data_IF_188992767110
#
_entry.id   IF_188992767110
#
_cell.length_a   1.000
_cell.length_b   1.000
_cell.length_c   1.000
_cell.angle_alpha   90.00
_cell.angle_beta   90.00
_cell.angle_gamma   90.00
#
_symmetry.space_group_name_H-M   'P 1'
#
loop_
_entity.id
_entity.type
_entity.pdbx_description
1 polymer ?
#
# COMPACT_ATOMS: atom_id res chain seq x y z
N UNK A 1 -5.82 -1.92 -16.09
CA UNK A 1 -4.64 -0.90 -15.76
C UNK A 1 -3.27 -2.09 -15.94
N UNK A 2 -3.64 -2.83 -14.86
CA UNK A 2 -2.59 -3.90 -14.47
C UNK A 2 -2.65 -5.01 -15.84
N UNK A 3 -3.65 -5.49 -16.17
CA UNK A 3 -3.36 -6.03 -17.38
C UNK A 3 -2.60 -5.54 -18.27
N UNK A 4 -2.49 -4.06 -18.74
CA UNK A 4 -1.71 -3.76 -19.70
C UNK A 4 0.24 -3.57 -18.99
N UNK A 5 -0.27 -3.46 -17.80
CA UNK A 5 1.28 -3.33 -17.03
C UNK A 5 2.16 -4.68 -17.28
N UNK A 6 1.03 -6.22 -16.99
CA UNK A 6 1.72 -7.27 -17.43
C UNK A 6 2.25 -7.18 -18.92
N UNK A 7 0.87 -7.35 -19.63
CA UNK A 7 1.78 -7.25 -21.22
C UNK A 7 2.88 -6.33 -22.01
N UNK A 8 3.14 -5.47 -21.04
CA UNK A 8 3.94 -4.44 -21.11
C UNK A 8 5.65 -4.62 -20.63
N UNK A 9 5.13 -5.53 -19.58
CA UNK A 9 6.31 -6.46 -18.57
C UNK A 9 7.10 -4.94 -18.06
N UNK A 10 6.23 -4.39 -17.12
CA UNK A 10 6.48 -2.79 -16.68
C UNK A 10 6.75 -3.19 -15.18
N UNK A 11 8.68 -2.76 -15.06
CA UNK A 11 9.49 -3.52 -14.01
C UNK A 11 9.00 -3.42 -13.09
N UNK A 12 8.45 -2.56 -12.12
CA UNK A 12 7.73 -1.96 -11.06
C UNK A 12 6.50 -3.19 -10.52
N UNK A 13 5.60 -3.43 -11.86
CA UNK A 13 4.23 -4.97 -11.47
C UNK A 13 5.43 -5.92 -10.87
N UNK A 14 6.68 -6.51 -11.71
CA UNK A 14 7.12 -7.69 -11.26
C UNK A 14 8.00 -7.44 -9.46
N UNK A 15 8.34 -6.62 -9.66
CA UNK A 15 9.15 -6.19 -8.45
C UNK A 15 7.97 -6.11 -6.90
N UNK A 16 7.07 -5.37 -7.23
CA UNK A 16 5.44 -5.49 -6.48
C UNK A 16 5.66 -7.02 -6.23
N UNK A 17 5.28 -7.96 -7.00
CA UNK A 17 4.52 -9.36 -7.10
C UNK A 17 5.71 -10.11 -6.79
N UNK A 18 7.43 -9.94 -6.96
CA UNK A 18 8.64 -10.70 -6.13
C UNK A 18 7.92 -10.33 -4.59
N UNK A 19 7.96 -9.39 -3.67
CA UNK A 19 7.84 -8.78 -2.48
C UNK A 19 6.58 -9.36 -2.16
N UNK A 20 5.52 -9.32 -2.60
CA UNK A 20 4.31 -9.30 -2.08
C UNK A 20 4.35 -10.47 -1.06
N UNK A 21 4.82 -11.39 -0.92
CA UNK A 21 4.67 -12.88 0.12
C UNK A 21 5.72 -12.35 1.72
N UNK A 22 6.93 -11.64 1.28
CA UNK A 22 7.38 -10.71 2.18
C UNK A 22 6.77 -10.10 2.99
N UNK A 23 5.76 -9.47 2.06
CA UNK A 23 4.84 -7.90 2.87
C UNK A 23 3.68 -8.50 3.61
N UNK A 24 3.23 -9.76 2.81
CA UNK A 24 2.32 -10.10 3.62
C UNK A 24 2.86 -11.00 4.88
N UNK A 25 3.77 -11.46 5.05
CA UNK A 25 4.69 -12.24 6.25
C UNK A 25 4.89 -11.05 7.27
N UNK A 26 5.39 -10.32 6.92
CA UNK A 26 5.59 -8.96 7.76
C UNK A 26 4.38 -8.52 8.05
N UNK A 27 3.77 -8.64 7.45
CA UNK A 27 2.35 -7.67 8.29
C UNK A 27 1.18 -8.39 8.83
N UNK A 28 1.53 -9.84 8.19
CA UNK A 28 0.50 -10.72 9.27
C UNK A 28 1.49 -10.96 10.88
N UNK A 29 2.60 -10.59 10.87
CA UNK A 29 3.36 -10.98 12.56
C UNK A 29 3.39 -9.55 12.76
N UNK A 30 3.63 -8.04 12.61
CA UNK A 30 3.78 -7.10 12.88
C UNK A 30 3.25 -6.98 14.16
N UNK A 31 1.19 -7.07 13.73
CA UNK A 31 0.64 -6.42 14.41
C UNK A 31 0.01 -7.80 15.92
N UNK A 32 0.88 -9.20 15.57
CA UNK A 32 0.47 -9.74 16.55
C UNK A 32 1.89 -9.48 17.73
N UNK A 33 2.69 -9.50 17.40
CA UNK A 33 4.17 -9.25 17.96
C UNK A 33 3.92 -7.58 18.62
N UNK A 34 3.50 -6.51 18.16
CA UNK A 34 2.98 -5.02 18.59
C UNK A 34 2.30 -5.46 19.84
N UNK A 35 0.96 -6.61 19.24
CA UNK A 35 0.11 -6.21 20.74
C UNK A 35 0.73 -7.10 21.76
N UNK A 36 1.22 -8.23 21.65
CA UNK A 36 1.96 -9.21 22.19
C UNK A 36 3.07 -8.14 23.56
N UNK A 37 3.94 -7.70 22.45
CA UNK A 37 4.93 -6.89 23.35
C UNK A 37 4.30 -6.10 24.71
N UNK A 38 2.96 -5.58 23.60
CA UNK A 38 2.31 -4.25 24.74
C UNK A 38 1.68 -5.09 25.80
N UNK A 39 0.96 -6.56 25.74
CA UNK A 39 0.60 -7.40 26.86
C UNK A 39 1.41 -7.75 27.88
N UNK A 40 2.77 -8.54 27.02
CA UNK A 40 3.32 -9.03 27.85
C UNK A 40 4.51 -8.35 28.73
N UNK A 41 4.38 -6.78 28.32
CA UNK A 41 5.36 -5.41 29.04
C UNK A 41 6.52 -5.91 28.29
N UNK A 42 7.12 -6.82 27.37
CA UNK A 42 8.30 -6.94 26.55
C UNK A 42 8.59 -5.60 25.75
N UNK A 43 9.76 -5.10 25.82
CA UNK A 43 9.96 -3.75 24.96
C UNK A 43 10.36 -3.86 23.95
N UNK A 44 11.49 -5.10 23.55
CA UNK A 44 11.86 -5.89 22.58
C UNK A 44 10.96 -6.64 21.44
N UNK A 45 10.06 -6.62 22.33
CA UNK A 45 8.66 -7.54 20.96
C UNK A 45 8.17 -6.55 20.53
N UNK A 46 7.91 -5.00 20.77
CA UNK A 46 7.41 -4.35 20.79
C UNK A 46 7.76 -3.54 19.34
N UNK A 47 9.30 -3.40 19.79
CA UNK A 47 10.34 -2.88 18.87
C UNK A 47 10.55 -3.85 17.62
N UNK A 48 10.47 -5.01 17.57
CA UNK A 48 10.87 -5.66 16.76
C UNK A 48 9.30 -5.88 15.47
N UNK A 49 8.36 -5.80 15.93
CA UNK A 49 6.86 -5.26 15.34
C UNK A 49 6.85 -4.26 14.93
N UNK A 50 7.35 -2.93 15.23
CA UNK A 50 7.54 -1.84 14.95
C UNK A 50 8.21 -1.30 13.75
N UNK A 51 9.54 -2.31 13.41
CA UNK A 51 10.48 -2.51 12.56
C UNK A 51 9.83 -3.02 11.47
N UNK A 52 9.23 -4.04 11.86
CA UNK A 52 8.53 -5.14 10.56
C UNK A 52 7.18 -4.40 10.02
N UNK A 53 6.65 -3.58 11.09
CA UNK A 53 5.09 -2.64 10.32
C UNK A 53 5.99 -1.78 9.52
N UNK A 54 7.30 -0.92 9.80
CA UNK A 54 7.74 -0.02 9.41
C UNK A 54 7.95 -0.56 7.77
N UNK A 55 8.77 -1.87 7.31
CA UNK A 55 9.00 -2.38 6.23
C UNK A 55 7.86 -2.38 5.51
N UNK A 56 6.90 -2.94 5.88
CA UNK A 56 5.33 -2.91 5.41
C UNK A 56 5.12 -1.92 4.69
N UNK A 57 5.41 -0.97 5.63
CA UNK A 57 4.46 0.89 4.96
C UNK A 57 5.56 1.00 3.92
N UNK A 58 6.52 1.03 4.05
CA UNK A 58 7.76 1.43 3.30
C UNK A 58 7.76 1.01 1.90
N UNK A 59 7.23 -0.16 2.09
CA UNK A 59 6.80 -0.97 0.13
C UNK A 59 5.37 -0.71 0.06
N UNK A 60 4.63 -0.33 0.58
CA UNK A 60 3.41 0.22 0.23
C UNK A 60 3.16 1.62 -0.42
N UNK A 61 4.37 2.40 -0.03
CA UNK A 61 5.11 3.51 -0.37
C UNK A 61 5.48 3.19 -2.05
N UNK A 62 7.03 2.13 -2.09
CA UNK A 62 7.31 2.22 -3.34
C UNK A 62 6.34 1.81 -4.07
N UNK A 63 5.64 1.13 -3.85
CA UNK A 63 4.25 0.26 -4.71
C UNK A 63 3.15 1.49 -4.96
N UNK A 64 3.30 2.22 -4.97
CA UNK A 64 1.89 3.37 -5.03
C UNK A 64 2.32 4.00 -6.42
N UNK A 65 3.27 4.20 -6.98
CA UNK A 65 3.29 4.67 -8.18
C UNK A 65 2.95 3.70 -9.54
N UNK A 66 2.66 2.15 -9.00
CA UNK A 66 2.38 1.26 -10.21
C UNK A 66 0.84 1.58 -10.03
N UNK A 67 0.28 1.53 -9.05
CA UNK A 67 -1.06 2.01 -9.11
C UNK A 67 -1.52 3.45 -9.40
N UNK A 68 -1.14 4.33 -9.49
CA UNK A 68 -1.34 5.54 -10.76
C UNK A 68 -0.82 5.09 -11.64
N UNK A 69 -0.45 4.65 -11.94
CA UNK A 69 0.38 4.50 -13.70
C UNK A 69 -0.83 2.52 -14.57
N UNK A 70 -1.35 2.02 -13.17
CA UNK A 70 -2.46 1.22 -13.64
C UNK A 70 -3.74 1.99 -14.09
N UNK A 71 -4.06 2.86 -13.01
CA UNK A 71 -5.29 3.92 -13.45
C UNK A 71 -5.01 5.01 -14.54
N UNK A 72 -3.97 5.21 -15.38
CA UNK A 72 -3.93 6.01 -15.98
C UNK A 72 -3.70 5.37 -17.32
N UNK A 73 -3.30 4.11 -17.59
CA UNK A 73 -3.13 3.03 -18.61
C UNK A 73 -4.74 2.38 -19.31
N UNK A 74 -5.61 2.22 -17.87
CA UNK A 74 -6.77 1.83 -17.81
C UNK A 74 -7.75 3.20 -18.86
N UNK A 75 -7.44 4.48 -18.16
CA UNK A 75 -8.35 5.30 -18.78
C UNK A 75 -7.64 5.61 -20.16
N UNK A 76 -6.46 5.75 -20.41
CA UNK A 76 -6.03 5.60 -22.35
C UNK A 76 -7.09 4.30 -22.91
N UNK A 77 -7.01 3.29 -22.85
CA UNK A 77 -7.59 1.77 -22.83
C UNK A 77 -8.85 2.52 -23.52
N UNK A 78 -9.85 2.63 -21.92
CA UNK A 78 -11.44 3.41 -22.22
C UNK A 78 -11.38 4.02 -23.24
N UNK A 79 -10.73 5.18 -23.69
CA UNK A 79 -10.73 6.24 -24.29
C UNK A 79 -10.67 5.39 -26.02
N UNK A 80 -9.24 4.80 -26.14
CA UNK A 80 -9.39 3.92 -27.43
C UNK A 80 -10.39 3.00 -27.93
N UNK A 81 -10.78 2.39 -27.32
CA UNK A 81 -11.34 1.02 -27.42
C UNK A 81 -12.75 1.55 -27.99
N UNK A 82 -13.37 3.14 -27.55
CA UNK A 82 -14.33 3.68 -27.64
C UNK A 82 -15.35 2.90 -26.99
N UNK A 83 -15.20 2.40 -25.75
CA UNK A 83 -16.19 1.54 -24.53
C UNK A 83 -17.15 2.49 -24.10
N UNK A 84 -16.66 3.63 -23.51
CA UNK A 84 -17.93 4.37 -23.43
C UNK A 84 -17.98 6.27 -24.34
N UNK A 85 -19.47 6.22 -24.23
CA UNK A 85 -19.80 7.53 -24.86
C UNK A 85 -18.93 8.80 -23.79
N UNK A 86 -19.10 10.12 -25.17
CA UNK A 86 -18.60 11.21 -24.41
C UNK A 86 -18.90 11.66 -23.11
N UNK A 87 -19.94 11.06 -22.68
CA UNK A 87 -20.50 11.53 -21.42
C UNK A 87 -20.34 10.70 -20.27
N UNK A 88 -19.72 9.39 -20.65
CA UNK A 88 -19.25 8.60 -19.59
C UNK A 88 -18.24 8.65 -18.96
N UNK A 89 -17.19 9.43 -20.22
CA UNK A 89 -15.37 9.00 -19.98
C UNK A 89 -14.94 10.11 -19.00
N UNK A 90 -15.53 11.44 -18.68
CA UNK A 90 -15.10 12.36 -17.43
C UNK A 90 -15.69 11.31 -15.96
N UNK A 91 -16.88 10.53 -16.39
CA UNK A 91 -17.14 9.75 -15.25
C UNK A 91 -16.22 8.58 -14.79
N UNK A 92 -16.33 7.68 -15.80
CA UNK A 92 -14.74 7.14 -15.75
C UNK A 92 -13.43 7.30 -15.11
N UNK A 93 -12.84 8.51 -15.72
CA UNK A 93 -11.81 9.05 -14.66
C UNK A 93 -11.89 9.75 -13.71
N UNK A 94 -12.76 10.35 -13.49
CA UNK A 94 -13.10 10.44 -11.86
C UNK A 94 -13.19 9.54 -10.90
N UNK A 95 -13.62 7.97 -11.29
CA UNK A 95 -13.83 6.84 -10.36
C UNK A 95 -11.93 6.39 -10.47
N UNK A 96 -11.81 6.49 -11.66
CA UNK A 96 -10.09 5.98 -11.95
C UNK A 96 -9.34 6.55 -11.27
N UNK A 97 -9.13 7.91 -10.56
CA UNK A 97 -8.78 8.83 -10.27
C UNK A 97 -9.14 8.06 -8.81
N UNK A 98 -9.97 8.15 -8.38
CA UNK A 98 -10.86 7.80 -6.86
C UNK A 98 -10.10 6.60 -6.28
N UNK A 99 -10.21 5.57 -7.32
CA UNK A 99 -9.36 4.38 -7.26
C UNK A 99 -7.87 4.44 -7.23
N UNK A 100 -7.11 5.20 -7.58
CA UNK A 100 -6.27 5.32 -7.48
C UNK A 100 -5.79 6.36 -5.79
N UNK A 101 -6.67 7.37 -5.33
CA UNK A 101 -6.46 7.66 -3.94
C UNK A 101 -6.52 7.11 -3.17
N UNK A 102 -7.49 5.89 -3.36
CA UNK A 102 -7.61 4.68 -2.02
C UNK A 102 -6.36 4.08 -1.32
N UNK A 103 -5.51 3.52 -2.47
CA UNK A 103 -4.26 3.81 -1.94
C UNK A 103 -3.53 4.41 -1.62
N UNK A 104 -3.65 5.93 -1.62
CA UNK A 104 -2.77 6.88 -1.30
C UNK A 104 -3.75 7.22 0.53
N UNK A 105 -4.49 7.24 0.44
CA UNK A 105 -5.07 7.03 1.35
C UNK A 105 -4.76 5.78 3.14
N UNK A 106 -4.51 4.83 1.69
CA UNK A 106 -3.87 3.64 2.67
C UNK A 106 -2.79 3.43 3.57
N UNK A 107 -1.74 4.21 2.54
CA UNK A 107 -0.60 4.13 3.20
C UNK A 107 -0.40 5.60 3.79
N UNK A 108 -1.50 6.59 3.85
CA UNK A 108 -1.45 8.03 4.70
C UNK A 108 -1.69 6.88 6.31
N UNK A 109 -2.99 6.15 6.14
CA UNK A 109 -3.60 5.39 7.28
C UNK A 109 -2.33 4.68 7.76
N UNK A 110 -1.54 4.04 7.06
CA UNK A 110 -0.53 3.19 7.88
C UNK A 110 0.79 4.01 8.50
N UNK A 111 1.01 4.96 7.70
CA UNK A 111 1.95 5.88 8.42
C UNK A 111 1.36 6.25 9.48
N UNK A 112 0.27 7.22 9.81
CA UNK A 112 -0.39 7.82 11.36
C UNK A 112 -0.16 6.40 11.77
N UNK A 113 -0.59 5.06 11.66
CA UNK A 113 -0.51 4.01 12.89
C UNK A 113 1.32 3.80 13.33
N UNK A 114 1.84 3.72 11.96
CA UNK A 114 3.31 3.77 12.42
C UNK A 114 3.73 4.05 13.27
N UNK A 115 3.35 5.93 13.01
CA UNK A 115 3.91 7.14 14.09
C UNK A 115 3.41 6.70 15.32
N UNK A 116 1.69 6.39 15.45
CA UNK A 116 1.35 5.81 16.92
C UNK A 116 2.04 5.14 17.74
N UNK A 117 2.21 4.02 16.73
CA UNK A 117 3.12 2.60 17.89
C UNK A 117 4.50 2.87 17.99
N UNK A 118 5.14 4.21 17.59
CA UNK A 118 6.24 4.55 18.34
C UNK A 118 6.00 5.73 19.37
N UNK A 119 5.35 6.88 18.95
CA UNK A 119 4.82 7.35 20.05
C UNK A 119 4.69 6.54 21.38
N UNK A 120 3.71 5.76 21.47
CA UNK A 120 3.36 4.03 22.57
C UNK A 120 4.61 3.97 22.83
N UNK A 121 5.47 3.43 21.95
CA UNK A 121 6.79 2.51 22.68
C UNK A 121 7.72 3.65 23.65
N UNK A 122 7.96 4.64 23.19
CA UNK A 122 9.09 5.78 23.60
C UNK A 122 8.19 6.40 25.09
N UNK A 123 6.41 6.70 24.61
CA UNK A 123 6.11 7.15 26.36
C UNK A 123 6.42 5.73 27.30
N UNK A 124 6.50 4.19 27.28
CA UNK A 124 6.75 3.28 28.34
C UNK A 124 8.21 3.17 28.53
N UNK A 125 9.45 3.84 28.02
CA UNK A 125 10.70 3.60 28.38
C UNK A 125 10.76 5.07 29.46
N UNK A 126 10.08 6.13 29.58
CA UNK A 126 10.02 6.94 30.46
C UNK A 126 9.21 6.51 32.39
#
# INVERSE_FOLDING_TARGET
GHVLQYYGNYFPIRLRNSILPVVNFGSSLSMPLVILGLILGVGILVDVGIVLFAVVVSFQVLTLPVEFNASSRALKQLESCGALNSDELPKAKKVLNAAAMTYVASVAVSLAQLLRLILISNNRRR
#
